data_IF_324872072742
#
_entry.id   IF_324872072742
#
_cell.length_a   1.000
_cell.length_b   1.000
_cell.length_c   1.000
_cell.angle_alpha   90.00
_cell.angle_beta   90.00
_cell.angle_gamma   90.00
#
_symmetry.space_group_name_H-M   'P 1'
#
loop_
_entity.id
_entity.type
_entity.pdbx_description
1 polymer ?
#
# COMPACT_ATOMS: atom_id res chain seq x y z
N UNK A 1 19.70 15.28 5.30
CA UNK A 1 18.78 14.31 5.35
C UNK A 1 18.46 13.96 3.89
N UNK A 2 18.55 12.86 3.37
CA UNK A 2 18.48 13.17 1.96
C UNK A 2 17.52 12.42 1.86
N UNK A 3 16.67 12.80 1.23
CA UNK A 3 15.21 11.65 0.89
C UNK A 3 15.42 11.52 -0.29
N UNK A 4 15.91 10.53 -0.40
CA UNK A 4 16.45 9.89 -2.05
C UNK A 4 15.02 9.57 -2.49
N UNK A 5 14.63 9.84 -4.01
CA UNK A 5 13.22 9.12 -4.63
C UNK A 5 13.04 8.06 -4.24
N UNK A 6 13.08 6.89 -3.37
CA UNK A 6 13.44 5.95 -2.80
C UNK A 6 12.72 4.88 -3.68
N UNK A 7 11.07 4.99 -3.84
CA UNK A 7 10.11 3.95 -4.19
C UNK A 7 8.72 5.43 -4.59
N UNK A 8 8.17 5.15 -5.52
CA UNK A 8 6.36 5.31 -5.90
C UNK A 8 6.13 4.42 -5.31
N UNK A 9 4.53 4.71 -5.02
CA UNK A 9 3.72 4.10 -4.52
C UNK A 9 3.18 2.88 -5.49
N UNK A 10 3.27 3.09 -6.77
CA UNK A 10 2.82 2.81 -7.94
C UNK A 10 4.08 0.89 -7.69
N UNK A 11 4.98 1.77 -7.40
CA UNK A 11 6.37 0.57 -7.31
C UNK A 11 5.99 -0.26 -6.54
N UNK A 12 5.66 0.27 -5.31
CA UNK A 12 5.30 -0.70 -4.06
C UNK A 12 4.06 -1.65 -4.53
N UNK A 13 3.31 -1.71 -5.02
CA UNK A 13 2.01 -1.97 -5.68
C UNK A 13 2.22 -2.67 -6.58
N UNK A 14 3.62 -2.81 -7.37
CA UNK A 14 4.21 -4.04 -8.17
C UNK A 14 5.08 -4.63 -7.41
N UNK A 15 5.41 -4.24 -6.54
CA UNK A 15 6.13 -5.54 -5.83
C UNK A 15 5.62 -6.31 -4.87
N UNK A 16 4.16 -5.63 -4.56
CA UNK A 16 3.46 -6.26 -3.80
C UNK A 16 2.90 -7.43 -4.53
N UNK A 17 2.78 -7.07 -5.32
CA UNK A 17 1.38 -8.02 -6.96
C UNK A 17 2.61 -8.77 -7.38
N UNK A 18 4.18 -8.76 -7.19
CA UNK A 18 4.69 -9.71 -7.86
C UNK A 18 5.45 -10.73 -6.79
N UNK A 19 5.56 -10.11 -5.55
CA UNK A 19 6.02 -10.60 -4.60
C UNK A 19 5.71 -12.18 -3.63
N UNK A 20 6.19 -12.44 -2.64
CA UNK A 20 5.62 -14.04 -2.12
C UNK A 20 6.20 -15.13 -2.92
N UNK A 21 6.17 -16.18 -2.31
CA UNK A 21 6.72 -17.63 -2.94
C UNK A 21 6.55 -17.45 -4.20
N UNK A 22 5.11 -17.53 -4.52
CA UNK A 22 4.77 -17.45 -5.93
C UNK A 22 3.88 -15.98 -5.72
N UNK A 23 3.76 -15.43 -7.41
CA UNK A 23 2.90 -14.38 -7.46
C UNK A 23 1.82 -13.78 -7.17
N UNK A 24 1.35 -12.70 -6.67
CA UNK A 24 0.39 -12.63 -5.59
C UNK A 24 -0.03 -12.79 -4.50
N UNK A 25 0.96 -14.10 -3.73
CA UNK A 25 0.95 -14.71 -2.76
C UNK A 25 0.43 -13.45 -1.34
N UNK A 26 1.31 -12.39 -1.35
CA UNK A 26 1.79 -11.11 -0.15
C UNK A 26 0.19 -10.69 -0.11
N UNK A 27 -0.77 -10.63 -1.54
CA UNK A 27 -1.45 -10.09 -1.53
C UNK A 27 -2.88 -11.17 -0.60
N UNK A 28 -2.66 -12.42 -1.09
CA UNK A 28 -3.92 -13.58 -0.59
C UNK A 28 -4.00 -13.71 0.74
N UNK A 29 -2.34 -13.49 1.32
CA UNK A 29 -2.36 -13.96 2.46
C UNK A 29 -2.11 -12.47 3.69
N UNK A 30 -2.79 -11.90 3.19
CA UNK A 30 -2.85 -10.41 3.58
C UNK A 30 -1.89 -9.31 4.29
N UNK A 31 -0.80 -9.83 3.64
CA UNK A 31 0.60 -9.15 3.97
C UNK A 31 0.20 -7.97 2.81
N UNK A 32 -0.06 -7.89 2.04
CA UNK A 32 0.05 -6.97 0.79
C UNK A 32 -0.84 -5.82 1.52
N UNK A 33 -2.33 -5.99 1.66
CA UNK A 33 -2.82 -5.10 2.57
C UNK A 33 -2.05 -3.96 3.36
N UNK A 34 -1.34 -4.87 4.23
CA UNK A 34 -0.90 -4.75 6.07
C UNK A 34 0.68 -3.56 5.17
N UNK A 35 1.88 -3.73 4.46
CA UNK A 35 2.76 -3.04 3.63
C UNK A 35 1.76 -1.64 2.79
N UNK A 36 0.63 -1.35 2.35
CA UNK A 36 0.09 -0.24 2.12
C UNK A 36 -0.49 0.22 2.91
N UNK A 37 -0.90 -0.29 3.87
CA UNK A 37 -2.08 0.50 4.82
C UNK A 37 -0.94 1.07 5.66
N UNK A 38 0.09 0.56 5.89
CA UNK A 38 1.05 0.84 7.25
C UNK A 38 1.80 2.60 6.35
N UNK A 39 2.03 2.11 4.67
CA UNK A 39 2.93 3.39 3.98
C UNK A 39 1.95 4.48 4.21
N UNK A 40 0.59 3.97 3.51
CA UNK A 40 -0.19 5.21 4.01
C UNK A 40 -0.60 5.96 5.10
N UNK A 41 -0.29 5.10 6.21
CA UNK A 41 -1.07 5.78 7.85
C UNK A 41 0.39 6.55 7.62
N UNK A 42 2.00 5.67 7.51
CA UNK A 42 3.18 6.69 7.60
C UNK A 42 3.37 7.94 6.98
N UNK A 43 2.94 7.83 5.75
CA UNK A 43 2.61 9.31 4.55
C UNK A 43 1.72 10.19 5.51
N UNK A 44 0.59 9.95 5.95
CA UNK A 44 -0.69 10.61 6.41
C UNK A 44 0.14 10.99 7.64
N UNK A 45 0.81 10.18 8.47
CA UNK A 45 1.25 11.07 10.00
C UNK A 45 2.38 11.86 9.88
N UNK A 46 3.71 11.55 8.84
CA UNK A 46 4.77 12.52 8.74
C UNK A 46 4.46 13.55 7.68
N UNK A 47 3.47 13.58 6.97
CA UNK A 47 3.40 14.62 5.52
C UNK A 47 1.43 14.90 5.38
N UNK A 48 0.73 14.51 6.34
CA UNK A 48 -0.22 14.98 6.59
C UNK A 48 -1.10 14.44 5.21
N UNK A 49 -2.38 14.89 5.56
CA UNK A 49 -3.55 14.34 5.19
C UNK A 49 -3.36 15.22 3.08
N UNK A 50 -3.24 16.09 2.81
CA UNK A 50 -2.76 17.07 1.87
C UNK A 50 -2.20 16.18 1.16
N UNK A 51 -0.77 16.19 1.28
CA UNK A 51 0.43 15.38 0.32
C UNK A 51 -0.52 13.88 0.39
N UNK A 52 -0.49 12.92 1.62
CA UNK A 52 -1.22 11.48 0.72
C UNK A 52 -2.14 11.78 -0.25
N UNK A 53 -3.20 12.71 -0.21
CA UNK A 53 -4.22 12.57 -1.07
C UNK A 53 -3.75 12.98 -2.90
N UNK A 54 -2.65 13.80 -2.56
CA UNK A 54 -1.91 14.22 -3.93
C UNK A 54 -1.29 12.98 -4.37
N UNK A 55 -0.59 12.24 -3.47
CA UNK A 55 0.10 10.95 -3.95
C UNK A 55 -0.74 9.86 -4.77
N UNK A 56 -2.07 9.83 -3.51
CA UNK A 56 -2.85 8.52 -4.26
C UNK A 56 -3.12 9.00 -5.26
N UNK A 57 -3.43 10.27 -5.79
CA UNK A 57 -4.25 10.89 -6.43
C UNK A 57 -3.61 10.97 -8.27
N UNK A 58 -1.91 11.05 -7.76
CA UNK A 58 -1.20 10.53 -8.86
C UNK A 58 -0.76 9.20 -8.77
N UNK A 59 -0.77 8.43 -8.65
CA UNK A 59 -0.42 7.18 -8.13
C UNK A 59 -1.11 6.27 -9.26
N UNK A 60 -2.07 6.33 -9.76
CA UNK A 60 -3.14 5.19 -10.18
C UNK A 60 -2.98 4.35 -9.62
N UNK A 61 -3.35 4.30 -8.95
CA UNK A 61 -3.02 2.62 -8.07
C UNK A 61 -4.46 2.71 -7.27
N UNK A 62 -4.92 1.29 -7.24
CA UNK A 62 -5.96 0.33 -7.21
C UNK A 62 -5.80 0.25 -5.58
N UNK A 63 -6.56 0.74 -4.84
CA UNK A 63 -5.96 0.48 -3.32
C UNK A 63 -6.73 -1.11 -3.08
N UNK A 64 -8.11 -1.28 -3.79
CA UNK A 64 -9.01 -2.17 -3.69
C UNK A 64 -8.34 -3.70 -4.05
N UNK A 65 -7.25 -3.77 -5.41
CA UNK A 65 -6.11 -4.86 -5.44
C UNK A 65 -5.46 -5.47 -4.16
N UNK A 66 -5.49 -4.82 -3.18
CA UNK A 66 -4.39 -5.09 -1.93
C UNK A 66 -5.34 -5.37 -1.02
N UNK A 67 -6.75 -5.86 -1.55
CA UNK A 67 -7.63 -6.71 -0.37
C UNK A 67 -6.99 -7.62 -0.35
N UNK A 68 -7.05 -8.54 1.00
CA UNK A 68 -7.00 -10.37 1.59
C UNK A 68 -8.12 -10.95 0.91
N UNK A 69 -8.01 -12.36 0.79
CA UNK A 69 -9.07 -12.58 -0.15
C UNK A 69 -10.40 -13.56 0.77
N UNK A 70 -9.34 -13.23 2.63
CA UNK A 70 -9.95 -14.28 3.34
C UNK A 70 -10.44 -13.18 4.70
N UNK A 71 -11.66 -12.92 5.14
CA UNK A 71 -12.22 -12.00 5.93
C UNK A 71 -11.52 -11.93 7.31
N UNK A 72 -10.67 -12.89 7.49
CA UNK A 72 -9.77 -12.70 9.45
C UNK A 72 -8.69 -12.13 9.36
N UNK A 73 -8.16 -11.64 7.66
CA UNK A 73 -7.00 -11.18 7.55
C UNK A 73 -7.15 -9.23 8.01
N UNK A 74 -5.86 -8.92 8.39
CA UNK A 74 -5.69 -7.17 9.11
C UNK A 74 -6.42 -6.51 7.75
N UNK A 75 -6.86 -5.09 8.31
CA UNK A 75 -8.10 -4.57 8.12
C UNK A 75 -7.19 -2.73 7.95
N UNK A 76 -5.90 -2.77 8.05
CA UNK A 76 -5.03 -1.58 8.31
C UNK A 76 -5.59 -1.06 6.75
N UNK A 77 -5.48 -1.00 5.98
CA UNK A 77 -5.88 -0.59 4.68
C UNK A 77 -7.16 -0.22 4.29
N UNK A 78 -8.29 -1.05 5.08
CA UNK A 78 -9.77 0.07 4.88
C UNK A 78 -10.23 0.75 5.67
N UNK A 79 -8.89 1.61 6.55
CA UNK A 79 -8.93 2.95 7.08
C UNK A 79 -8.87 3.77 5.82
N UNK A 80 -8.53 3.31 4.64
CA UNK A 80 -7.74 4.35 3.71
C UNK A 80 -9.05 4.63 2.13
N UNK A 81 -9.82 3.61 2.32
CA UNK A 81 -10.74 2.76 1.52
C UNK A 81 -12.12 3.63 1.86
#
# INVERSE_FOLDING_TARGET
>A
MIVENVMSLKEIGRLIGEGGEEAGQLVEIGLGGDVMGSTLGMIKRERGESVLNEIRGSSCLRLEDFRPSHPNRSRILETFL
#
